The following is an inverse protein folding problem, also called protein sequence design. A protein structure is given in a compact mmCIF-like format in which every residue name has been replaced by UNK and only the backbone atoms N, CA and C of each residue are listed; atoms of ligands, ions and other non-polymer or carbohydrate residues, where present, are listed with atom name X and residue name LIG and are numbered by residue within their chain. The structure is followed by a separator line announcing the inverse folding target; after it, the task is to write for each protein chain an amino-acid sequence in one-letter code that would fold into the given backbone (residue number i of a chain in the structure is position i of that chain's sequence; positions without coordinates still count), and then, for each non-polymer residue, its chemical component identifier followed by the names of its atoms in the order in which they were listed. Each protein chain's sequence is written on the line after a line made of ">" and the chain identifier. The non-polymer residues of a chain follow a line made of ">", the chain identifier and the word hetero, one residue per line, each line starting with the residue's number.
data_IF_384616806309
#
_entry.id   IF_384616806309
#
_cell.length_a   1.000
_cell.length_b   1.000
_cell.length_c   1.000
_cell.angle_alpha   90.00
_cell.angle_beta   90.00
_cell.angle_gamma   90.00
#
_symmetry.space_group_name_H-M   'P 1'
#
loop_
_entity.id
_entity.type
_entity.pdbx_description
1 polymer ?
#
# COMPACT_ATOMS: atom_id res chain seq x y z
N UNK A 1 -110.65 27.68 -56.19
CA UNK A 1 -108.89 26.78 -56.12
C UNK A 1 -108.37 27.48 -55.12
N UNK A 2 -107.35 26.68 -54.56
CA UNK A 2 -106.46 26.63 -53.64
C UNK A 2 -106.29 26.15 -52.28
N UNK A 3 -107.24 24.82 -51.97
CA UNK A 3 -106.64 24.49 -50.50
C UNK A 3 -105.87 22.91 -50.63
N UNK A 4 -104.85 22.98 -51.57
CA UNK A 4 -103.68 22.14 -51.20
C UNK A 4 -102.68 22.26 -50.71
N UNK A 5 -102.56 23.61 -50.96
CA UNK A 5 -101.10 24.59 -50.16
C UNK A 5 -101.05 24.69 -48.80
N UNK A 6 -101.92 24.34 -47.60
CA UNK A 6 -101.48 23.90 -46.27
C UNK A 6 -101.67 23.47 -45.67
N UNK A 7 -101.89 22.24 -46.39
CA UNK A 7 -101.83 20.76 -45.82
C UNK A 7 -99.90 20.19 -46.44
N UNK A 8 -99.60 21.11 -47.36
CA UNK A 8 -98.36 20.69 -47.51
C UNK A 8 -97.05 21.57 -46.65
N UNK A 9 -97.68 22.42 -45.97
CA UNK A 9 -96.68 23.76 -45.20
C UNK A 9 -97.12 22.57 -43.99
N UNK A 10 -98.05 21.93 -43.46
CA UNK A 10 -98.33 21.69 -42.11
C UNK A 10 -97.37 20.29 -42.23
N UNK A 11 -96.71 19.56 -42.94
CA UNK A 11 -96.58 18.45 -43.03
C UNK A 11 -94.97 18.75 -43.45
N UNK A 12 -94.35 19.91 -43.39
CA UNK A 12 -93.19 19.81 -43.99
C UNK A 12 -92.87 20.85 -42.50
N UNK A 13 -93.72 21.42 -41.67
CA UNK A 13 -93.53 21.98 -40.11
C UNK A 13 -93.34 20.30 -39.76
N UNK A 14 -93.94 19.82 -39.53
CA UNK A 14 -93.67 18.63 -38.60
C UNK A 14 -92.29 17.67 -38.81
N UNK A 15 -92.24 17.55 -39.94
CA UNK A 15 -91.22 16.91 -40.92
C UNK A 15 -89.89 17.80 -40.44
N UNK A 16 -89.75 18.99 -40.34
CA UNK A 16 -88.89 19.84 -39.59
C UNK A 16 -88.39 20.00 -38.19
N UNK A 17 -89.55 19.81 -37.17
CA UNK A 17 -89.81 19.72 -36.20
C UNK A 17 -89.22 18.63 -35.19
N UNK A 18 -89.46 17.07 -36.30
CA UNK A 18 -89.14 15.77 -36.07
C UNK A 18 -87.55 15.66 -36.74
N UNK A 19 -87.26 16.54 -37.58
CA UNK A 19 -85.86 16.52 -37.77
C UNK A 19 -84.80 17.38 -36.94
N UNK A 20 -85.35 18.80 -36.41
CA UNK A 20 -84.84 19.32 -35.18
C UNK A 20 -84.79 18.24 -33.76
N UNK A 21 -85.83 17.89 -33.45
CA UNK A 21 -85.98 17.22 -32.36
C UNK A 21 -85.04 15.76 -32.55
N UNK A 22 -84.72 15.32 -33.60
CA UNK A 22 -83.85 13.96 -33.48
C UNK A 22 -82.41 14.50 -33.42
N UNK A 23 -82.08 15.86 -33.95
CA UNK A 23 -81.10 16.28 -34.44
C UNK A 23 -80.37 16.68 -32.66
N UNK A 24 -81.58 17.18 -31.87
CA UNK A 24 -81.25 17.67 -30.52
C UNK A 24 -80.94 16.42 -29.58
N UNK A 25 -81.45 15.16 -29.91
CA UNK A 25 -81.51 14.04 -29.02
C UNK A 25 -79.85 13.48 -29.67
N UNK A 26 -79.20 13.33 -30.70
CA UNK A 26 -77.98 13.04 -31.18
C UNK A 26 -77.21 14.11 -30.92
N UNK A 27 -77.20 15.44 -30.46
CA UNK A 27 -76.45 16.47 -30.20
C UNK A 27 -76.32 16.43 -28.69
N UNK A 28 -76.91 15.50 -27.69
CA UNK A 28 -77.01 15.59 -26.28
C UNK A 28 -75.70 13.81 -26.09
N UNK A 29 -76.39 13.35 -27.02
CA UNK A 29 -75.45 11.92 -26.84
C UNK A 29 -74.44 12.27 -27.25
N UNK A 30 -73.18 13.11 -27.56
CA UNK A 30 -72.02 13.07 -27.76
C UNK A 30 -71.06 14.01 -26.83
N UNK A 31 -71.10 13.81 -25.98
CA UNK A 31 -70.15 14.12 -24.85
C UNK A 31 -69.81 13.25 -23.84
N UNK A 32 -68.48 12.60 -24.87
CA UNK A 32 -67.77 11.62 -24.82
C UNK A 32 -66.78 12.36 -23.14
N UNK A 33 -67.60 11.61 -22.54
CA UNK A 33 -67.13 11.90 -20.75
C UNK A 33 -65.18 11.67 -21.28
N UNK A 34 -64.87 12.27 -19.81
CA UNK A 34 -63.77 12.79 -19.26
C UNK A 34 -63.46 11.42 -19.14
N UNK A 35 -61.75 10.83 -19.90
CA UNK A 35 -61.62 9.33 -18.74
C UNK A 35 -60.71 9.79 -17.52
N UNK A 36 -61.79 9.24 -16.91
CA UNK A 36 -61.48 9.45 -15.14
C UNK A 36 -60.50 7.94 -15.01
N UNK A 37 -59.76 8.31 -14.10
CA UNK A 37 -58.99 7.10 -13.61
C UNK A 37 -59.22 7.12 -12.01
N UNK A 38 -58.96 5.40 -11.26
CA UNK A 38 -59.17 5.82 -9.63
C UNK A 38 -57.80 6.00 -8.53
N UNK A 39 -58.25 7.13 -8.47
CA UNK A 39 -56.60 6.66 -7.38
C UNK A 39 -56.90 6.36 -5.83
N UNK A 40 -55.81 5.63 -6.04
CA UNK A 40 -55.49 5.35 -4.70
C UNK A 40 -54.12 6.02 -3.84
N UNK A 41 -54.67 6.23 -2.65
CA UNK A 41 -53.21 6.53 -1.31
C UNK A 41 -52.31 5.17 -1.35
N UNK A 42 -50.74 5.28 -1.51
CA UNK A 42 -50.32 4.48 -1.47
C UNK A 42 -49.01 5.05 -0.75
N UNK A 43 -47.82 4.65 -0.25
CA UNK A 43 -47.09 4.57 0.29
C UNK A 43 -45.78 4.77 -1.14
N UNK A 44 -45.15 5.86 -1.22
CA UNK A 44 -44.38 6.23 -2.35
C UNK A 44 -42.82 6.25 -1.32
N UNK A 45 -42.04 4.88 -1.82
CA UNK A 45 -40.67 4.85 -1.01
C UNK A 45 -39.89 4.89 -2.21
N UNK A 46 -38.91 6.52 -2.29
CA UNK A 46 -38.19 6.44 -3.06
C UNK A 46 -36.63 5.88 -2.59
N UNK A 47 -35.91 5.37 -3.17
CA UNK A 47 -34.46 4.31 -3.40
C UNK A 47 -33.64 5.41 -3.71
N UNK A 48 -33.16 5.88 -2.93
CA UNK A 48 -31.80 5.93 -3.02
C UNK A 48 -30.71 5.36 -3.28
N UNK A 49 -30.00 5.05 -4.79
CA UNK A 49 -29.04 3.99 -4.31
C UNK A 49 -27.46 4.61 -4.16
N UNK A 50 -27.11 4.34 -3.08
CA UNK A 50 -25.51 4.86 -2.72
C UNK A 50 -24.59 3.54 -2.50
N UNK A 51 -23.74 3.87 -3.18
CA UNK A 51 -22.86 3.00 -3.43
C UNK A 51 -21.39 3.65 -2.80
N UNK A 52 -20.90 2.72 -2.06
CA UNK A 52 -19.61 2.94 -0.42
C UNK A 52 -18.37 1.85 -1.50
N UNK A 53 -17.31 2.22 -0.69
CA UNK A 53 -16.14 1.42 -0.93
C UNK A 53 -15.58 1.35 0.58
N UNK A 54 -15.55 -0.18 0.97
CA UNK A 54 -14.79 -0.93 2.46
C UNK A 54 -13.64 -0.32 2.37
N UNK A 55 -12.93 0.30 3.44
CA UNK A 55 -11.58 0.55 3.29
C UNK A 55 -11.06 0.44 4.69
N UNK A 56 -9.87 0.17 5.03
CA UNK A 56 -9.51 -0.14 6.13
C UNK A 56 -9.55 0.86 7.23
N UNK A 57 -9.80 1.23 8.50
CA UNK A 57 -9.49 2.17 9.55
C UNK A 57 -7.89 2.57 9.29
N UNK A 58 -6.71 1.80 9.40
CA UNK A 58 -5.99 2.12 9.63
C UNK A 58 -5.08 1.22 8.67
N UNK A 59 -4.31 1.47 8.03
CA UNK A 59 -3.18 0.98 6.78
C UNK A 59 -1.71 1.20 6.75
N UNK A 60 -1.02 0.16 6.53
CA UNK A 60 0.57 0.56 7.42
C UNK A 60 0.90 -0.33 6.29
N UNK A 61 1.96 0.63 5.16
CA UNK A 61 2.73 0.24 4.42
C UNK A 61 4.28 0.24 4.90
N UNK A 62 4.62 -1.35 4.82
CA UNK A 62 6.08 -1.97 5.14
C UNK A 62 6.93 -1.82 3.83
N UNK A 63 7.58 -0.91 4.40
CA UNK A 63 9.08 -0.71 3.46
C UNK A 63 10.32 -1.71 3.93
N UNK A 64 10.91 -2.15 2.65
CA UNK A 64 12.42 -2.07 3.16
C UNK A 64 13.25 -1.22 3.79
N UNK A 65 14.38 -1.16 4.49
CA UNK A 65 15.21 -0.90 5.00
C UNK A 65 16.70 -1.09 4.15
N UNK A 66 16.78 -2.14 3.68
CA UNK A 66 17.93 -2.34 2.90
C UNK A 66 17.60 -2.89 1.16
N UNK A 67 18.75 -2.31 0.58
CA UNK A 67 18.56 -2.74 -1.20
C UNK A 67 18.64 -3.75 -0.92
N UNK A 68 18.18 -4.53 -1.91
CA UNK A 68 18.56 -5.44 -2.67
C UNK A 68 17.90 -6.71 -2.78
N UNK A 69 17.32 -8.15 -2.99
CA UNK A 69 16.14 -9.48 -3.72
C UNK A 69 15.55 -9.68 -2.45
N UNK A 70 14.80 -9.63 -2.71
CA UNK A 70 13.70 -10.63 -1.92
C UNK A 70 13.60 -12.24 -1.64
N UNK A 71 14.72 -13.04 -0.49
CA UNK A 71 14.92 -14.17 -1.09
C UNK A 71 13.57 -14.85 -0.49
N UNK A 72 13.15 -14.83 0.46
CA UNK A 72 11.89 -15.20 0.94
C UNK A 72 10.71 -14.57 1.35
N UNK A 73 9.38 -14.89 1.31
CA UNK A 73 8.25 -14.65 1.60
C UNK A 73 7.88 -15.51 3.07
N UNK A 74 7.41 -15.08 3.92
CA UNK A 74 6.86 -16.21 5.51
C UNK A 74 5.20 -15.68 5.76
N UNK A 75 5.11 -15.55 4.56
CA UNK A 75 3.35 -14.96 4.67
C UNK A 75 2.82 -14.51 4.09
N UNK A 76 1.14 -14.55 3.31
CA UNK A 76 0.72 -14.58 2.46
C UNK A 76 -0.90 -13.53 2.23
N UNK A 77 -0.82 -13.20 1.26
CA UNK A 77 -2.31 -12.33 1.51
C UNK A 77 -3.49 -12.52 1.96
N UNK A 78 -4.13 -12.07 3.34
CA UNK A 78 -4.99 -12.87 3.94
C UNK A 78 -4.79 -13.02 5.64
N UNK A 79 -3.41 -13.43 5.72
CA UNK A 79 -2.92 -14.08 6.61
C UNK A 79 -3.04 -12.81 8.15
N UNK A 80 -3.21 -13.19 9.00
CA UNK A 80 -3.59 -12.26 10.10
C UNK A 80 -1.64 -12.72 10.90
N UNK A 81 -0.89 -11.43 11.42
CA UNK A 81 0.49 -11.22 11.83
C UNK A 81 0.24 -10.43 12.92
N UNK A 82 1.42 -10.95 14.08
CA UNK A 82 1.70 -10.03 15.38
C UNK A 82 2.76 -8.97 15.07
N UNK A 83 2.79 -7.85 16.15
CA UNK A 83 4.01 -7.33 16.08
C UNK A 83 5.66 -8.15 15.95
N UNK A 84 6.37 -7.59 15.40
CA UNK A 84 7.38 -8.35 14.95
C UNK A 84 7.58 -9.76 14.51
N UNK A 85 6.84 -9.92 13.95
CA UNK A 85 6.50 -11.66 13.12
C UNK A 85 7.29 -11.15 12.13
N UNK A 86 8.22 -12.20 11.21
CA UNK A 86 8.80 -12.12 9.76
C UNK A 86 7.98 -12.04 8.77
N UNK A 87 8.02 -11.09 8.20
CA UNK A 87 7.19 -11.04 6.79
C UNK A 87 8.11 -11.40 5.88
N UNK A 88 9.50 -10.97 5.32
CA UNK A 88 10.05 -11.30 4.32
C UNK A 88 11.72 -11.84 5.11
N UNK A 89 12.58 -12.27 3.72
CA UNK A 89 13.67 -12.18 4.28
C UNK A 89 14.49 -11.65 3.08
N UNK A 90 15.17 -10.95 3.22
CA UNK A 90 16.02 -10.10 1.86
C UNK A 90 17.58 -10.53 1.81
N UNK A 91 18.07 -10.38 0.70
CA UNK A 91 19.24 -10.55 0.49
C UNK A 91 19.68 -9.59 0.20
N UNK A 92 21.29 -8.63 0.69
CA UNK A 92 21.26 -7.53 -0.35
C UNK A 92 22.24 -8.42 -1.70
N UNK A 93 21.95 -7.24 -2.96
CA UNK A 93 22.85 -7.59 -3.90
C UNK A 93 23.70 -6.32 -4.23
N UNK A 94 25.21 -6.41 -4.13
CA UNK A 94 25.81 -5.75 -3.66
C UNK A 94 26.48 -5.24 -5.10
N UNK A 95 26.92 -4.54 -5.92
CA UNK A 95 27.61 -4.41 -6.85
C UNK A 95 29.22 -4.96 -6.89
N UNK A 96 29.65 -6.02 -8.05
CA UNK A 96 31.06 -6.20 -8.04
C UNK A 96 32.16 -5.30 -7.60
N UNK A 97 31.85 -4.32 -7.62
CA UNK A 97 32.53 -2.96 -7.35
C UNK A 97 32.90 -2.75 -5.80
N UNK A 98 31.12 -2.59 -5.47
CA UNK A 98 31.37 -2.53 -4.11
C UNK A 98 31.89 -3.17 -3.58
N UNK A 99 31.33 -4.44 -3.51
CA UNK A 99 31.96 -5.91 -3.19
C UNK A 99 33.73 -5.84 -2.77
N UNK A 100 34.14 -5.57 -3.93
CA UNK A 100 35.78 -5.66 -4.69
C UNK A 100 36.69 -4.35 -3.17
N UNK A 101 35.97 -3.45 -3.71
CA UNK A 101 36.15 -2.28 -2.39
C UNK A 101 36.17 -2.11 -1.26
N UNK A 102 34.95 -3.13 -0.61
CA UNK A 102 35.33 -3.43 0.60
C UNK A 102 35.83 -4.63 1.37
N UNK A 103 36.28 -5.44 0.32
CA UNK A 103 37.02 -6.52 0.28
C UNK A 103 38.54 -6.11 0.42
N UNK A 104 38.75 -4.73 -0.20
CA UNK A 104 40.57 -4.39 -0.09
C UNK A 104 40.52 -3.65 0.78
N UNK A 105 39.23 -2.84 1.39
CA UNK A 105 39.38 -2.09 2.57
C UNK A 105 39.64 -2.90 3.84
N UNK A 106 39.26 -4.25 3.53
CA UNK A 106 39.91 -5.03 4.73
C UNK A 106 40.88 -5.43 4.81
N UNK A 107 41.23 -5.70 4.08
CA UNK A 107 42.77 -5.75 3.61
C UNK A 107 43.98 -4.76 3.67
N UNK A 108 43.77 -3.95 3.38
CA UNK A 108 44.64 -2.74 3.86
C UNK A 108 44.33 -2.42 5.68
N UNK A 109 42.65 -2.30 6.35
CA UNK A 109 43.22 -2.20 7.53
C UNK A 109 43.56 -3.62 8.22
N UNK A 110 43.52 -4.95 7.81
CA UNK A 110 44.39 -5.88 8.62
C UNK A 110 46.00 -5.49 8.15
N UNK A 111 46.73 -5.58 7.25
CA UNK A 111 47.94 -4.98 7.17
C UNK A 111 48.45 -3.98 8.17
N UNK A 112 47.31 -2.76 8.19
CA UNK A 112 48.15 -1.81 9.38
C UNK A 112 47.42 -2.25 10.72
N UNK A 113 46.71 -3.44 11.08
CA UNK A 113 46.36 -4.10 12.26
C UNK A 113 47.82 -4.87 12.49
N UNK A 114 48.19 -5.31 11.96
CA UNK A 114 49.08 -6.92 11.69
C UNK A 114 50.56 -5.60 12.28
N UNK A 115 50.88 -4.84 11.64
CA UNK A 115 51.59 -3.86 11.89
C UNK A 115 51.97 -3.37 12.94
N UNK A 116 50.96 -2.38 13.48
CA UNK A 116 50.80 -2.20 14.93
C UNK A 116 50.49 -3.28 15.87
N UNK A 117 50.05 -4.51 15.50
CA UNK A 117 50.36 -6.05 17.05
C UNK A 117 51.97 -5.79 16.97
N UNK A 118 52.27 -5.84 16.06
CA UNK A 118 53.58 -6.64 15.63
C UNK A 118 54.79 -4.99 16.67
N UNK A 119 54.71 -4.08 16.65
CA UNK A 119 54.94 -2.83 17.50
C UNK A 119 54.82 -2.81 18.68
N UNK A 120 53.39 -3.05 19.13
CA UNK A 120 53.33 -3.05 20.23
C UNK A 120 53.62 -4.45 21.16
N UNK A 121 53.69 -5.39 20.30
CA UNK A 121 54.24 -6.60 21.09
C UNK A 121 55.85 -6.52 21.19
N UNK A 122 56.74 -5.86 20.18
CA UNK A 122 57.77 -4.95 20.70
C UNK A 122 57.68 -3.93 21.68
N UNK A 123 57.20 -3.59 21.85
CA UNK A 123 57.40 -2.48 22.71
C UNK A 123 56.94 -2.68 23.77
N UNK A 124 55.92 -3.88 24.69
CA UNK A 124 55.57 -4.38 25.65
C UNK A 124 56.93 -5.28 26.19
N UNK A 125 57.85 -5.77 25.07
CA UNK A 125 58.42 -6.24 25.75
C UNK A 125 59.71 -5.28 26.16
N UNK A 126 60.21 -4.34 25.50
CA UNK A 126 60.94 -3.07 26.29
C UNK A 126 60.02 -2.40 27.26
N UNK A 127 59.19 -2.33 27.47
CA UNK A 127 58.46 -1.64 28.37
C UNK A 127 58.74 -2.21 30.27
N UNK A 128 58.47 -4.00 30.27
CA UNK A 128 58.56 -4.74 30.82
C UNK A 128 59.74 -4.97 30.93
N UNK A 129 61.09 -5.05 30.37
CA UNK A 129 62.46 -4.86 30.27
C UNK A 129 62.98 -3.65 31.20
N UNK A 130 61.93 -2.57 31.72
CA UNK A 130 62.43 -0.92 31.79
C UNK A 130 62.83 -0.36 31.39
N UNK A 131 62.76 -0.49 29.68
CA UNK A 131 64.15 0.49 29.39
C UNK A 131 63.18 1.75 28.64
N UNK A 132 61.30 1.42 28.34
CA UNK A 132 60.77 1.93 27.28
C UNK A 132 59.87 3.30 28.36
N UNK A 133 59.66 4.00 28.50
CA UNK A 133 58.53 5.45 29.14
C UNK A 133 56.95 4.78 29.20
N UNK A 134 56.62 4.57 30.27
CA UNK A 134 54.88 4.58 29.98
C UNK A 134 54.62 5.54 28.85
N UNK A 135 54.53 6.54 28.74
CA UNK A 135 53.53 7.30 27.93
C UNK A 135 54.11 7.25 26.59
N UNK A 136 55.14 6.39 26.34
CA UNK A 136 55.51 5.74 24.58
C UNK A 136 54.71 4.42 24.48
N UNK A 137 54.55 3.37 25.56
CA UNK A 137 53.87 2.53 25.96
C UNK A 137 52.41 2.57 25.59
N UNK A 138 51.85 3.58 26.46
CA UNK A 138 50.38 4.25 26.01
C UNK A 138 50.35 4.52 24.92
N UNK A 139 50.45 5.24 24.10
CA UNK A 139 50.63 6.13 23.51
C UNK A 139 50.86 4.45 22.09
N UNK A 140 51.56 3.27 22.01
CA UNK A 140 51.85 2.06 20.68
C UNK A 140 50.78 1.55 21.18
N UNK A 141 49.67 1.59 22.39
CA UNK A 141 48.71 0.67 23.16
C UNK A 141 47.55 1.37 22.03
N UNK A 142 47.35 2.45 22.46
CA UNK A 142 45.95 3.62 21.41
C UNK A 142 46.50 3.30 19.88
N UNK A 143 47.38 3.40 19.34
CA UNK A 143 47.71 3.08 18.10
C UNK A 143 47.03 1.93 17.61
N UNK A 144 47.19 0.89 18.29
CA UNK A 144 46.58 -0.52 18.14
C UNK A 144 45.28 -0.81 18.71
N UNK A 145 44.74 -0.28 19.20
CA UNK A 145 43.32 0.07 19.27
C UNK A 145 42.69 0.76 18.58
N UNK A 146 43.08 2.08 17.91
CA UNK A 146 42.57 2.60 16.76
C UNK A 146 42.91 1.62 16.01
N UNK A 147 44.14 0.87 15.74
CA UNK A 147 44.04 0.00 14.21
C UNK A 147 42.94 -1.20 14.47
N UNK A 148 42.70 -1.95 15.51
CA UNK A 148 42.02 -2.74 15.71
C UNK A 148 40.39 -1.79 15.40
N UNK A 149 39.92 -1.12 15.73
CA UNK A 149 38.74 -0.54 15.65
C UNK A 149 38.21 -0.33 14.23
N UNK A 150 39.47 0.03 13.53
CA UNK A 150 39.56 0.48 11.81
C UNK A 150 39.52 -1.13 11.44
N UNK A 151 39.82 -2.26 11.40
CA UNK A 151 39.62 -3.45 10.97
C UNK A 151 38.41 -3.80 11.10
N UNK A 152 38.22 -3.73 12.63
CA UNK A 152 36.48 -4.47 13.08
C UNK A 152 35.78 -3.11 11.90
N UNK A 153 35.65 -1.96 11.84
CA UNK A 153 34.58 -1.43 10.97
C UNK A 153 34.44 -1.70 9.14
N UNK A 154 35.93 -2.23 8.66
CA UNK A 154 35.94 -2.61 7.68
C UNK A 154 35.65 -4.07 7.04
N UNK A 155 35.40 -5.04 8.31
CA UNK A 155 34.98 -6.42 8.47
C UNK A 155 33.46 -6.49 8.05
N UNK A 156 32.69 -5.00 9.40
CA UNK A 156 31.28 -5.04 9.69
C UNK A 156 30.94 -4.24 8.04
N UNK A 157 31.27 -3.44 7.13
CA UNK A 157 30.91 -2.58 6.06
C UNK A 157 31.00 -4.32 4.70
N UNK A 158 31.85 -4.65 5.00
CA UNK A 158 32.18 -6.08 4.34
C UNK A 158 30.73 -7.31 4.28
N UNK A 159 30.78 -7.55 5.85
CA UNK A 159 29.77 -8.47 6.08
C UNK A 159 28.21 -7.83 5.93
N UNK A 160 27.85 -6.20 6.04
CA UNK A 160 26.89 -5.82 5.21
C UNK A 160 26.35 -5.91 3.83
N UNK A 161 27.44 -5.99 3.10
CA UNK A 161 27.33 -6.24 1.69
C UNK A 161 27.29 -7.65 1.51
N UNK A 162 27.71 -8.62 2.04
CA UNK A 162 27.89 -9.86 1.97
C UNK A 162 26.77 -10.37 2.56
N UNK A 163 25.96 -10.34 3.45
CA UNK A 163 25.23 -11.24 4.38
C UNK A 163 23.78 -9.89 5.22
N UNK A 164 23.89 -8.66 4.88
CA UNK A 164 22.55 -8.01 5.11
C UNK A 164 22.44 -7.84 6.29
N UNK A 165 23.46 -8.30 7.09
CA UNK A 165 23.40 -8.35 8.86
C UNK A 165 24.50 -7.68 9.18
N UNK A 166 24.39 -6.89 10.13
CA UNK A 166 25.38 -6.37 11.47
C UNK A 166 24.70 -7.13 12.49
N UNK A 167 25.76 -8.19 12.70
CA UNK A 167 25.93 -8.65 14.11
C UNK A 167 26.62 -7.95 14.96
N UNK A 168 26.14 -6.22 15.14
CA UNK A 168 26.55 -5.34 16.31
C UNK A 168 25.94 -5.59 17.58
N UNK A 169 27.25 -6.23 18.38
CA UNK A 169 27.29 -6.97 19.78
C UNK A 169 26.77 -5.70 20.51
N UNK A 170 25.30 -5.22 20.70
CA UNK A 170 24.72 -4.45 21.71
C UNK A 170 23.60 -3.82 21.44
N UNK A 171 22.53 -2.96 22.31
CA UNK A 171 21.18 -2.77 21.81
C UNK A 171 20.89 -1.94 20.60
N UNK A 172 21.57 -1.58 19.41
CA UNK A 172 21.46 -0.93 18.50
C UNK A 172 21.10 -1.86 17.73
N UNK A 173 19.77 -1.69 17.42
CA UNK A 173 18.76 -2.70 16.27
C UNK A 173 19.86 -3.33 15.12
N UNK A 174 20.61 -4.36 15.22
CA UNK A 174 21.20 -4.69 13.95
C UNK A 174 20.45 -4.58 12.62
N UNK A 175 21.23 -3.95 11.59
CA UNK A 175 20.02 -4.14 10.32
C UNK A 175 19.87 -5.88 10.00
N UNK A 176 18.57 -6.27 9.97
CA UNK A 176 18.30 -7.72 9.78
C UNK A 176 17.60 -7.41 8.61
N UNK A 177 18.33 -8.16 7.66
CA UNK A 177 17.80 -8.67 6.60
C UNK A 177 16.50 -9.56 6.32
N UNK A 178 15.66 -9.68 7.62
CA UNK A 178 14.35 -9.62 7.64
C UNK A 178 13.41 -8.53 8.43
N UNK A 179 12.43 -8.08 7.62
CA UNK A 179 11.29 -7.52 7.50
C UNK A 179 9.77 -7.91 8.55
N UNK A 180 10.18 -7.25 9.73
CA UNK A 180 9.07 -7.72 10.45
C UNK A 180 7.39 -6.98 10.25
N UNK A 181 6.75 -7.72 11.03
CA UNK A 181 5.41 -6.74 10.75
C UNK A 181 5.59 -5.34 12.37
N UNK A 182 5.35 -4.13 12.00
CA UNK A 182 5.44 -2.83 12.83
C UNK A 182 4.28 -2.69 14.08
N UNK A 183 3.29 -3.67 13.37
CA UNK A 183 1.84 -3.82 13.79
C UNK A 183 1.06 -5.37 13.22
N UNK A 184 0.43 -5.74 14.83
CA UNK A 184 -0.62 -6.52 14.50
C UNK A 184 -1.54 -5.80 13.34
N UNK A 185 -2.42 -7.38 12.49
CA UNK A 185 -3.42 -6.76 11.89
C UNK A 185 -3.38 -8.15 10.80
N UNK A 186 -3.84 -7.54 9.49
CA UNK A 186 -4.23 -8.78 8.73
C UNK A 186 -3.46 -7.95 7.48
N UNK A 187 -2.59 -8.78 6.34
CA UNK A 187 -1.85 -8.41 5.57
C UNK A 187 -2.98 -8.24 3.80
N UNK A 188 -3.05 -7.12 3.86
CA UNK A 188 -3.78 -6.81 2.30
C UNK A 188 -3.65 -6.94 1.41
N UNK A 189 -2.51 -6.37 1.03
CA UNK A 189 -1.67 -6.84 -0.73
C UNK A 189 0.09 -7.24 -0.31
N UNK A 190 -0.09 -7.44 -1.11
CA UNK A 190 1.99 -7.69 -1.32
C UNK A 190 2.29 -7.38 -2.64
N UNK A 191 3.12 -6.47 -2.89
CA UNK A 191 3.68 -6.10 -3.79
C UNK A 191 4.64 -6.44 -4.65
N UNK A 192 5.60 -7.20 -4.21
CA UNK A 192 6.94 -8.16 -3.78
C UNK A 192 7.22 -9.60 -3.56
N UNK A 193 7.52 -10.31 -4.88
CA UNK A 193 7.46 -11.49 -4.71
C UNK A 193 8.71 -12.05 -4.46
N UNK A 194 9.19 -13.07 -4.20
CA UNK A 194 10.98 -13.57 -4.18
C UNK A 194 11.16 -13.51 -5.83
N UNK A 195 12.35 -13.16 -5.50
CA UNK A 195 13.01 -12.85 -6.33
C UNK A 195 12.72 -11.40 -7.40
N UNK A 196 12.51 -10.97 -6.70
CA UNK A 196 12.02 -9.13 -6.93
C UNK A 196 13.30 -8.03 -6.08
N UNK A 197 13.33 -7.64 -6.96
CA UNK A 197 14.40 -6.20 -6.40
C UNK A 197 13.22 -4.89 -5.48
N UNK A 198 14.22 -4.84 -4.12
CA UNK A 198 13.37 -3.83 -3.21
C UNK A 198 14.54 -2.92 -3.05
#
# INVERSE_FOLDING_TARGET
>A
MGKPMKLVVGSLAVAAAAALFLYSQKASAKQEGLKTVEVARGTIVDKALAVGQIVPDQEIQVKSQISGIVASTFVEVGDRVEVGQPLFAITPDPTPLELAEAERAVELAQVSYDKVEQDLERTRTLFSGGILPRDQFDSRQKDFDQARISLEQAKDKRALLKEGKLARRGNVAGVDSVIRASAAGTVLERKVNPGDPV
#
